data_IF_559120678758
#
_entry.id   IF_559120678758
#
_cell.length_a   1.000
_cell.length_b   1.000
_cell.length_c   1.000
_cell.angle_alpha   90.00
_cell.angle_beta   90.00
_cell.angle_gamma   90.00
#
_symmetry.space_group_name_H-M   'P 1'
#
loop_
_entity.id
_entity.type
_entity.pdbx_description
1 polymer ?
#
# COMPACT_ATOMS: atom_id res chain seq x y z
N UNK A 1 -12.59 -1.43 -13.67
CA UNK A 1 -12.04 -1.82 -13.32
C UNK A 1 -10.60 -1.42 -12.90
N UNK A 2 -10.22 -0.78 -12.12
CA UNK A 2 -9.09 -0.20 -12.06
C UNK A 2 -8.42 -0.72 -10.42
N UNK A 3 -7.27 -1.36 -10.83
CA UNK A 3 -6.62 -1.90 -9.37
C UNK A 3 -6.25 -0.33 -8.06
N UNK A 4 -6.36 -0.46 -7.11
CA UNK A 4 -6.31 0.38 -6.25
C UNK A 4 -5.30 0.13 -5.06
N UNK A 5 -4.14 1.08 -4.20
CA UNK A 5 -3.48 0.04 -3.10
C UNK A 5 -4.37 0.71 -1.57
N UNK A 6 -4.48 -0.26 -0.79
CA UNK A 6 -4.81 0.40 0.38
C UNK A 6 -3.90 0.39 1.24
N UNK A 7 -3.98 0.66 2.54
CA UNK A 7 -2.92 1.06 3.28
C UNK A 7 -3.48 0.15 5.06
N UNK A 8 -2.93 -0.63 5.45
CA UNK A 8 -3.07 -1.46 6.77
C UNK A 8 -2.21 -0.86 7.94
N UNK A 9 -2.30 -0.86 8.81
CA UNK A 9 -1.21 -0.83 9.78
C UNK A 9 -1.43 -1.63 11.10
N UNK A 10 0.02 -2.09 11.83
CA UNK A 10 -0.12 -3.00 12.50
C UNK A 10 0.22 -2.60 13.68
N UNK A 11 -0.20 -2.73 14.95
CA UNK A 11 0.61 -2.29 16.46
C UNK A 11 0.47 -3.18 16.89
N UNK A 12 1.52 -4.39 17.33
CA UNK A 12 1.19 -5.42 18.67
C UNK A 12 0.18 -6.39 18.51
N UNK A 13 -0.75 -6.26 17.68
CA UNK A 13 -2.05 -6.60 16.97
C UNK A 13 -3.57 -6.10 16.63
N UNK A 14 -3.46 -4.94 16.88
CA UNK A 14 -4.06 -3.84 16.69
C UNK A 14 -4.07 -2.96 15.64
N UNK A 15 -4.90 -3.97 14.39
CA UNK A 15 -4.71 -3.99 13.01
C UNK A 15 -5.52 -2.36 12.60
N UNK A 16 -5.00 -1.75 11.96
CA UNK A 16 -5.62 -0.81 11.09
C UNK A 16 -5.99 -0.83 9.82
N UNK A 17 -7.38 -0.95 9.61
CA UNK A 17 -7.92 -0.91 7.52
C UNK A 17 -7.53 0.61 7.46
N UNK A 18 -7.21 1.13 6.50
CA UNK A 18 -7.33 2.19 5.70
C UNK A 18 -8.11 1.76 4.49
N UNK A 19 -9.47 2.75 4.45
CA UNK A 19 -10.50 2.47 2.72
C UNK A 19 -9.92 3.65 1.58
N UNK A 20 -9.07 4.41 1.78
CA UNK A 20 -8.60 5.10 1.01
C UNK A 20 -8.07 4.81 -0.01
N UNK A 21 -8.71 4.74 -1.41
CA UNK A 21 -8.40 4.33 -2.90
C UNK A 21 -7.00 4.97 -3.50
N UNK A 22 -5.59 4.50 -3.04
CA UNK A 22 -4.31 4.74 -3.70
C UNK A 22 -4.26 4.59 -5.00
N UNK A 23 -5.12 4.77 -6.11
CA UNK A 23 -4.85 4.61 -8.04
C UNK A 23 -4.02 4.97 -8.26
N UNK A 24 -3.47 6.57 -8.30
CA UNK A 24 -2.74 7.03 -9.11
C UNK A 24 -0.85 6.13 -8.59
N UNK A 25 -0.80 6.16 -7.27
CA UNK A 25 0.40 5.16 -6.62
C UNK A 25 0.63 3.90 -7.24
N UNK A 26 -0.51 2.61 -7.69
CA UNK A 26 -0.58 1.75 -8.32
C UNK A 26 -0.23 2.06 -9.76
N UNK A 27 -0.87 2.84 -10.35
CA UNK A 27 -0.63 3.74 -11.73
C UNK A 27 0.73 4.04 -12.09
N UNK A 28 1.36 4.68 -11.09
CA UNK A 28 2.67 5.83 -11.20
C UNK A 28 3.70 4.49 -10.66
N UNK A 29 3.22 3.09 -10.01
CA UNK A 29 3.98 2.53 -9.48
C UNK A 29 5.43 2.19 -10.01
N UNK A 30 5.47 1.87 -11.19
CA UNK A 30 6.65 1.80 -12.25
C UNK A 30 7.68 2.79 -12.54
N UNK A 31 6.95 4.30 -12.68
CA UNK A 31 7.85 5.45 -12.53
C UNK A 31 8.47 5.82 -11.12
N UNK A 32 7.41 5.44 -10.25
CA UNK A 32 7.97 5.51 -8.98
C UNK A 32 8.72 4.63 -8.53
N UNK A 33 9.18 3.47 -8.40
CA UNK A 33 10.17 2.17 -8.67
C UNK A 33 11.49 2.62 -9.67
N UNK A 34 11.08 3.31 -10.54
CA UNK A 34 12.47 3.96 -11.01
C UNK A 34 13.22 5.23 -10.58
N UNK A 35 12.41 5.79 -9.56
CA UNK A 35 12.95 6.86 -8.85
C UNK A 35 13.38 6.37 -7.98
N UNK A 36 12.70 5.28 -7.04
CA UNK A 36 13.47 4.38 -6.14
C UNK A 36 15.01 4.17 -6.21
N UNK A 37 14.69 3.68 -7.28
CA UNK A 37 16.54 3.11 -7.73
C UNK A 37 17.27 4.32 -7.64
N UNK A 38 16.90 5.19 -8.40
CA UNK A 38 17.77 6.01 -8.69
C UNK A 38 18.22 6.95 -7.36
N UNK A 39 17.11 6.90 -6.12
CA UNK A 39 17.61 7.41 -5.01
C UNK A 39 18.12 6.45 -4.26
N UNK A 40 18.36 5.52 -4.51
CA UNK A 40 19.19 4.17 -3.29
C UNK A 40 17.89 3.64 -2.41
N UNK A 41 16.78 3.82 -2.61
CA UNK A 41 15.61 3.68 -1.63
C UNK A 41 15.19 2.00 -1.99
N UNK A 42 14.21 1.65 -1.22
CA UNK A 42 13.38 0.40 -1.22
C UNK A 42 12.06 0.84 -2.73
N UNK A 43 12.14 -0.35 -3.14
CA UNK A 43 11.04 0.16 -4.48
C UNK A 43 9.84 -0.41 -4.02
N UNK A 44 8.70 1.34 -4.23
CA UNK A 44 7.22 0.99 -3.89
C UNK A 44 6.62 -0.59 -4.17
N UNK A 45 6.84 -0.89 -5.73
CA UNK A 45 6.44 -1.96 -5.62
C UNK A 45 6.46 -3.44 -4.55
N UNK A 46 7.96 -3.39 -3.91
CA UNK A 46 8.31 -4.40 -3.52
C UNK A 46 7.72 -4.64 -1.86
N UNK A 47 6.80 -3.70 -1.69
CA UNK A 47 5.97 -3.15 -0.52
C UNK A 47 4.70 -3.07 -0.72
N UNK A 48 4.11 -4.19 -2.10
CA UNK A 48 2.83 -4.72 -2.34
C UNK A 48 2.36 -5.88 -2.09
N UNK A 49 1.45 -5.97 -1.29
CA UNK A 49 0.81 -7.55 -1.23
C UNK A 49 -0.14 -7.97 -2.25
N UNK A 50 0.14 -9.22 -3.09
CA UNK A 50 -0.60 -9.31 -4.03
C UNK A 50 -1.87 -10.44 -3.37
N UNK A 51 -1.78 -10.87 -2.06
CA UNK A 51 -2.52 -11.69 -1.49
C UNK A 51 -3.94 -11.64 -1.99
N UNK A 52 -4.49 -10.20 -1.30
CA UNK A 52 -6.26 -9.60 -1.57
C UNK A 52 -6.19 -10.51 -2.97
N UNK A 53 -5.51 -9.53 -3.82
CA UNK A 53 -6.07 -9.83 -5.22
C UNK A 53 -5.90 -11.68 -5.65
N UNK A 54 -4.96 -12.36 -5.03
CA UNK A 54 -4.79 -13.44 -5.36
C UNK A 54 -6.11 -14.46 -4.76
N UNK A 55 -6.79 -13.63 -3.83
CA UNK A 55 -8.00 -14.68 -2.85
C UNK A 55 -9.07 -14.11 -3.11
N UNK A 56 -9.18 -12.92 -4.09
CA UNK A 56 -10.57 -12.26 -4.61
C UNK A 56 -10.61 -13.29 -6.17
N UNK A 57 -9.52 -13.52 -6.56
CA UNK A 57 -9.05 -14.48 -8.23
C UNK A 57 -9.41 -15.51 -7.59
N UNK A 58 -9.01 -16.14 -6.88
CA UNK A 58 -9.81 -17.65 -6.28
C UNK A 58 -11.08 -17.89 -5.89
N UNK A 59 -11.57 -17.01 -5.32
CA UNK A 59 -12.81 -16.94 -4.36
C UNK A 59 -13.65 -16.75 -5.95
N UNK A 60 -14.00 -16.54 -6.48
CA UNK A 60 -14.65 -16.12 -7.81
C UNK A 60 -14.98 -17.68 -8.82
N UNK A 61 -13.64 -18.53 -8.72
CA UNK A 61 -13.75 -20.22 -8.80
C UNK A 61 -14.25 -21.02 -8.45
N UNK A 62 -15.12 -20.87 -7.19
CA UNK A 62 -14.97 -21.88 -6.28
C UNK A 62 -16.51 -21.46 -6.25
N UNK A 63 -17.14 -22.35 -6.80
CA UNK A 63 -18.67 -23.07 -7.06
C UNK A 63 -19.06 -24.21 -6.03
N UNK A 64 -18.03 -24.09 -4.88
CA UNK A 64 -18.44 -25.02 -3.58
C UNK A 64 -18.91 -24.07 -2.49
N UNK A 65 -20.01 -24.00 -2.08
CA UNK A 65 -20.82 -23.52 -1.29
C UNK A 65 -20.19 -23.44 -0.21
N UNK A 66 -19.46 -23.31 0.61
CA UNK A 66 -19.04 -23.03 1.88
C UNK A 66 -18.41 -21.55 1.62
N UNK A 67 -19.26 -21.02 2.63
CA UNK A 67 -18.65 -19.42 2.73
C UNK A 67 -17.42 -19.46 3.32
N UNK A 68 -16.27 -18.74 2.74
CA UNK A 68 -15.40 -18.50 3.56
C UNK A 68 -14.94 -18.05 4.72
N UNK A 69 -14.21 -18.92 6.15
CA UNK A 69 -15.03 -18.45 7.44
C UNK A 69 -14.10 -17.44 7.13
N UNK A 70 -14.80 -16.03 7.66
CA UNK A 70 -14.33 -14.68 7.54
C UNK A 70 -13.78 -14.26 8.93
N UNK A 71 -12.15 -14.12 9.13
CA UNK A 71 -11.51 -14.00 10.38
C UNK A 71 -11.62 -12.75 10.77
N UNK A 72 -12.34 -12.90 12.52
CA UNK A 72 -12.48 -11.86 13.53
C UNK A 72 -12.06 -10.42 13.52
N UNK A 73 -10.58 -10.80 13.11
CA UNK A 73 -9.46 -9.61 13.17
C UNK A 73 -9.01 -8.85 11.91
N UNK A 74 -9.41 -9.60 11.01
CA UNK A 74 -9.63 -8.79 9.58
C UNK A 74 -11.15 -8.37 8.91
N UNK A 75 -12.19 -8.95 9.49
CA UNK A 75 -13.55 -9.04 8.53
C UNK A 75 -13.36 -9.53 7.36
N UNK A 76 -12.15 -10.12 6.63
CA UNK A 76 -11.68 -10.85 5.50
C UNK A 76 -11.21 -12.20 5.75
N UNK A 77 -11.49 -13.22 4.44
CA UNK A 77 -11.35 -14.56 4.31
C UNK A 77 -9.97 -14.94 4.76
N UNK A 78 -9.23 -13.68 5.36
CA UNK A 78 -7.90 -14.50 5.34
C UNK A 78 -7.37 -13.08 6.57
N UNK A 79 -6.26 -13.82 7.70
CA UNK A 79 -5.95 -13.87 8.94
C UNK A 79 -4.57 -12.53 8.66
N UNK A 80 -4.37 -11.84 9.51
CA UNK A 80 -3.44 -11.16 9.66
C UNK A 80 -2.47 -11.65 9.64
N UNK A 81 -1.67 -13.18 10.03
CA UNK A 81 -0.88 -14.20 9.62
C UNK A 81 -0.49 -14.21 7.78
N UNK A 82 -1.48 -13.88 7.26
CA UNK A 82 -1.63 -14.00 5.93
C UNK A 82 -0.86 -13.04 5.02
N UNK A 83 -1.21 -11.92 5.19
CA UNK A 83 -0.85 -10.71 4.62
C UNK A 83 0.85 -10.43 5.01
N UNK A 84 1.79 -9.96 4.09
CA UNK A 84 2.67 -9.37 4.22
C UNK A 84 2.85 -7.73 4.52
N UNK A 85 3.42 -8.13 6.24
CA UNK A 85 3.85 -6.94 6.83
C UNK A 85 5.46 -6.21 6.65
N UNK A 86 5.30 -5.37 6.36
CA UNK A 86 6.88 -4.62 6.14
C UNK A 86 7.02 -3.81 7.46
N UNK A 87 8.13 -3.26 7.73
CA UNK A 87 8.48 -2.16 8.37
C UNK A 87 7.57 -0.52 8.44
N UNK A 88 6.97 -0.43 9.16
CA UNK A 88 6.53 1.11 9.45
C UNK A 88 7.45 2.25 9.02
N UNK A 89 8.68 2.43 9.50
CA UNK A 89 9.78 3.10 9.49
C UNK A 89 10.11 2.92 8.05
N UNK A 90 10.83 2.01 7.43
CA UNK A 90 11.28 1.74 6.23
C UNK A 90 10.11 2.42 5.01
N UNK A 91 9.00 1.45 5.42
CA UNK A 91 7.83 2.68 4.63
C UNK A 91 7.90 3.90 4.57
N UNK A 92 7.51 4.44 5.65
CA UNK A 92 7.75 5.98 5.56
C UNK A 92 8.63 6.79 5.33
N UNK A 93 10.15 6.47 5.66
CA UNK A 93 11.25 6.34 5.03
C UNK A 93 11.15 6.78 3.23
N UNK A 94 10.84 5.57 2.71
CA UNK A 94 11.06 5.56 1.28
C UNK A 94 9.84 6.43 0.59
N UNK A 95 8.23 6.83 1.44
CA UNK A 95 7.49 7.83 0.79
C UNK A 95 7.44 9.10 1.40
N UNK A 96 8.23 9.11 1.94
CA UNK A 96 8.79 10.60 2.56
C UNK A 96 10.03 11.21 1.37
N UNK A 97 10.63 10.51 1.11
CA UNK A 97 11.83 10.59 -0.07
C UNK A 97 11.24 10.67 -1.55
N UNK A 98 10.09 9.60 -1.97
CA UNK A 98 9.50 9.96 -2.82
C UNK A 98 8.65 10.96 -3.29
N UNK A 99 7.43 11.48 -2.04
CA UNK A 99 7.42 12.63 -1.93
C UNK A 99 8.03 14.09 -2.37
N UNK A 100 9.45 14.49 -1.58
CA UNK A 100 9.79 15.01 -1.28
C UNK A 100 10.61 15.02 -3.42
N UNK A 101 10.99 14.16 -3.75
CA UNK A 101 11.92 13.88 -4.76
C UNK A 101 10.67 14.26 -6.21
N UNK A 102 9.40 13.52 -5.98
CA UNK A 102 7.97 14.09 -6.58
C UNK A 102 8.06 15.81 -6.75
N UNK A 103 7.86 16.37 -5.48
CA UNK A 103 7.28 17.56 -5.55
C UNK A 103 8.89 19.29 -5.99
N UNK A 104 9.99 18.19 -6.01
CA UNK A 104 10.98 18.73 -6.83
C UNK A 104 11.44 18.27 -8.65
N UNK A 105 10.24 17.89 -8.83
CA UNK A 105 9.92 17.43 -10.30
C UNK A 105 10.66 16.48 -10.58
N UNK A 106 11.26 15.27 -9.91
CA UNK A 106 11.89 14.47 -10.92
C UNK A 106 10.91 13.53 -11.61
N UNK A 107 9.81 14.04 -11.74
CA UNK A 107 9.00 12.91 -12.70
C UNK A 107 8.25 13.96 -13.60
N UNK A 108 9.40 14.61 -14.60
CA UNK A 108 8.18 15.48 -15.83
C UNK A 108 7.13 14.78 -16.33
N UNK A 109 7.43 13.44 -16.63
CA UNK A 109 6.03 12.81 -17.40
C UNK A 109 4.50 13.17 -16.20
N UNK A 110 4.88 13.37 -15.39
CA UNK A 110 3.78 13.41 -14.60
C UNK A 110 2.35 14.36 -14.99
N UNK A 111 1.54 15.05 -15.23
CA UNK A 111 0.93 16.42 -15.40
C UNK A 111 0.37 16.85 -14.01
N UNK A 112 0.60 18.05 -14.47
CA UNK A 112 0.38 18.81 -12.73
C UNK A 112 -0.60 18.38 -11.74
N UNK A 113 -1.77 17.71 -12.34
CA UNK A 113 -3.36 17.81 -11.57
C UNK A 113 -2.40 15.87 -11.25
N UNK A 114 -2.36 15.25 -12.09
CA UNK A 114 -1.81 14.19 -10.95
C UNK A 114 -0.72 13.98 -10.86
N UNK A 115 0.05 14.83 -10.42
CA UNK A 115 1.44 15.31 -9.44
C UNK A 115 0.50 15.74 -8.00
N UNK A 116 -0.40 16.60 -8.16
CA UNK A 116 -0.89 16.90 -6.74
C UNK A 116 -1.71 16.50 -6.21
N UNK A 117 -2.41 15.22 -6.90
CA UNK A 117 -2.88 13.89 -6.34
C UNK A 117 -2.18 12.79 -5.91
N UNK A 118 -1.28 12.65 -7.02
CA UNK A 118 -0.28 11.84 -6.33
C UNK A 118 0.45 12.23 -4.82
N UNK A 119 0.76 13.25 -5.10
CA UNK A 119 1.48 14.21 -3.73
C UNK A 119 0.31 13.67 -2.56
N UNK A 120 -1.03 14.05 -2.80
CA UNK A 120 -2.08 13.84 -1.68
C UNK A 120 -2.22 12.24 -0.92
N UNK A 121 -1.99 11.38 -2.25
CA UNK A 121 -1.99 10.26 -1.79
C UNK A 121 -0.53 9.63 -1.09
N UNK A 122 -0.14 10.19 -1.35
CA UNK A 122 2.07 9.97 -0.53
C UNK A 122 1.57 10.77 0.79
N UNK A 123 0.94 11.43 1.02
CA UNK A 123 0.98 12.35 2.32
C UNK A 123 0.36 12.01 2.86
N UNK A 124 -0.88 11.20 2.38
CA UNK A 124 -2.10 10.56 3.49
C UNK A 124 -1.31 8.97 3.93
N UNK A 125 -0.56 8.26 3.10
CA UNK A 125 0.24 7.12 3.88
C UNK A 125 0.97 7.59 4.42
N UNK A 126 2.10 8.93 4.92
CA UNK A 126 2.53 8.95 5.26
C UNK A 126 2.46 9.47 7.06
N UNK A 127 1.27 10.01 6.88
CA UNK A 127 0.07 10.71 8.11
C UNK A 127 -0.13 9.30 8.65
N UNK A 128 -0.18 8.19 7.81
CA UNK A 128 -1.47 7.23 8.67
C UNK A 128 0.09 6.35 9.02
N UNK A 129 1.55 6.03 8.46
CA UNK A 129 2.27 5.33 8.90
C UNK A 129 3.08 6.25 9.78
N UNK A 130 3.48 7.69 10.39
CA UNK A 130 3.99 8.18 11.30
C UNK A 130 3.72 7.76 12.77
N UNK A 131 2.58 7.27 13.38
CA UNK A 131 2.08 6.82 14.83
C UNK A 131 2.75 5.39 14.36
N UNK A 132 2.88 4.30 13.75
CA UNK A 132 3.08 3.01 14.00
C UNK A 132 5.02 3.03 13.49
N UNK A 133 5.20 4.07 12.66
CA UNK A 133 7.13 4.32 12.67
C UNK A 133 7.24 4.68 13.93
N UNK A 134 7.01 5.47 14.99
CA UNK A 134 7.05 5.99 16.06
C UNK A 134 7.16 4.79 17.07
N UNK A 135 6.12 3.71 17.36
CA UNK A 135 5.89 2.53 17.92
C UNK A 135 6.68 1.60 17.70
N UNK A 136 7.32 0.83 16.20
CA UNK A 136 8.12 0.12 15.81
C UNK A 136 6.72 -0.50 15.33
N UNK A 137 5.78 -0.20 14.62
CA UNK A 137 4.58 -0.97 14.18
C UNK A 137 4.90 -1.23 12.83
N UNK A 138 4.06 -2.18 11.96
CA UNK A 138 4.13 -2.90 10.52
C UNK A 138 3.43 -2.16 9.98
N UNK A 139 3.21 -2.57 8.71
CA UNK A 139 2.23 -2.06 7.53
C UNK A 139 2.28 -3.06 6.34
N UNK A 140 1.04 -2.73 5.66
CA UNK A 140 1.01 -3.50 4.52
C UNK A 140 -0.26 -3.29 3.46
N UNK A 141 0.72 -3.17 2.08
CA UNK A 141 -0.14 -2.11 1.15
C UNK A 141 -0.83 -3.32 0.29
N UNK A 142 -1.79 -3.75 0.39
CA UNK A 142 -2.66 -4.82 -0.21
C UNK A 142 -2.86 -4.33 -1.87
N UNK A 143 -3.13 -5.19 -2.72
CA UNK A 143 -3.77 -4.12 -4.00
C UNK A 143 -4.94 -4.83 -4.02
N UNK A 144 -5.91 -4.02 -4.04
CA UNK A 144 -7.34 -4.16 -4.14
C UNK A 144 -8.25 -4.07 -5.84
N UNK A 145 -9.07 -4.78 -6.26
CA UNK A 145 -9.09 -4.64 -7.43
C UNK A 145 -10.92 -4.72 -7.37
#
# INVERSE_FOLDING_TARGET
>A
MGMTLWIHTLEGRDMSTDSEDHTLMYRYSDDLDSLCDKLGVAKISSFFDSTDLEICMRGDDDETGEDPEIDSETENSYGIDDMVWFDAAAGLATFQTLRASIAENELPNLNEENKTWLLEELDDCITKLKGPSERGGQFNLPIIM
#
